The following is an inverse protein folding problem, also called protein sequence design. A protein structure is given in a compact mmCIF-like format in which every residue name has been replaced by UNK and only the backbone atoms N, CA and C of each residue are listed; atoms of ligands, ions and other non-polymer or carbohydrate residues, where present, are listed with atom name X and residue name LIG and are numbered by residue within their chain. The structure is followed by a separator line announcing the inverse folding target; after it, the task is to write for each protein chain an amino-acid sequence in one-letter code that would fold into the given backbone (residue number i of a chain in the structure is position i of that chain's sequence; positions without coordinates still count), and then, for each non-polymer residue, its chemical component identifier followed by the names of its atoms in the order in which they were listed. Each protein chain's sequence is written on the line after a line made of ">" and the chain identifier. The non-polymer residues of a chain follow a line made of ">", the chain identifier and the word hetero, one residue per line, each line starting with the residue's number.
data_IF_550266995822
#
_entry.id   IF_550266995822
#
_cell.length_a   1.000
_cell.length_b   1.000
_cell.length_c   1.000
_cell.angle_alpha   90.00
_cell.angle_beta   90.00
_cell.angle_gamma   90.00
#
_symmetry.space_group_name_H-M   'P 1'
#
loop_
_entity.id
_entity.type
_entity.pdbx_description
1 polymer ?
#
# COMPACT_ATOMS: atom_id res chain seq x y z
N UNK A 1 5.39 9.06 65.04
CA UNK A 1 4.44 9.43 63.94
C UNK A 1 4.08 9.04 62.72
N UNK A 2 2.70 8.02 62.72
CA UNK A 2 2.53 7.78 62.00
C UNK A 2 1.49 8.60 60.53
N UNK A 3 1.47 9.01 59.38
CA UNK A 3 0.65 9.20 59.24
C UNK A 3 1.27 8.63 57.39
N UNK A 4 0.54 7.21 57.16
CA UNK A 4 0.23 6.94 55.31
C UNK A 4 -1.43 6.79 55.66
N UNK A 5 -1.90 6.82 54.58
CA UNK A 5 -3.35 6.66 53.63
C UNK A 5 -3.73 8.14 53.37
N UNK A 6 -4.69 8.28 52.25
CA UNK A 6 -4.72 7.64 50.80
C UNK A 6 -5.74 8.51 50.62
N UNK A 7 -5.99 8.09 48.74
CA UNK A 7 -7.45 8.77 48.05
C UNK A 7 -7.80 9.57 47.91
N UNK A 8 -8.40 9.94 47.17
CA UNK A 8 -9.01 9.55 45.23
C UNK A 8 -9.61 11.08 44.63
N UNK A 9 -9.63 11.04 43.44
CA UNK A 9 -10.40 12.15 42.41
C UNK A 9 -11.17 12.86 42.61
N UNK A 10 -11.08 13.43 41.36
CA UNK A 10 -11.25 13.43 40.06
C UNK A 10 -11.68 15.17 39.29
N UNK A 11 -11.49 15.20 38.63
CA UNK A 11 -12.48 16.46 37.35
C UNK A 11 -11.39 17.89 36.90
N UNK A 12 -11.63 17.28 35.17
CA UNK A 12 -11.97 18.10 34.13
C UNK A 12 -10.82 19.44 34.55
N UNK A 13 -10.44 19.47 33.20
CA UNK A 13 -10.81 20.43 31.96
C UNK A 13 -9.95 19.96 30.68
N UNK A 14 -10.43 19.62 29.83
CA UNK A 14 -9.84 19.29 28.16
C UNK A 14 -10.70 20.54 27.37
N UNK A 15 -9.66 21.45 27.34
CA UNK A 15 -9.62 22.76 26.41
C UNK A 15 -9.46 22.11 24.52
N UNK A 16 -10.79 21.60 24.36
CA UNK A 16 -10.33 20.91 23.08
C UNK A 16 -11.01 22.83 21.98
N UNK A 17 -9.87 22.83 21.46
CA UNK A 17 -9.83 23.77 20.50
C UNK A 17 -10.51 23.15 18.80
N UNK A 18 -11.45 23.08 18.67
CA UNK A 18 -11.86 22.84 17.36
C UNK A 18 -11.38 24.13 16.33
N UNK A 19 -10.58 23.75 15.84
CA UNK A 19 -10.10 24.08 14.34
C UNK A 19 -11.13 23.73 13.23
N UNK A 20 -12.44 24.42 12.90
CA UNK A 20 -13.31 24.12 11.88
C UNK A 20 -12.18 23.27 10.53
N UNK A 21 -12.69 22.27 9.57
CA UNK A 21 -11.98 22.06 8.29
C UNK A 21 -12.46 23.89 7.54
N UNK A 22 -11.28 24.35 6.42
CA UNK A 22 -11.30 25.43 5.62
C UNK A 22 -12.60 25.09 4.87
N UNK A 23 -13.18 25.98 4.17
CA UNK A 23 -14.59 25.97 3.29
C UNK A 23 -13.48 25.10 1.45
N UNK A 24 -14.51 24.42 1.07
CA UNK A 24 -13.41 23.92 -0.27
C UNK A 24 -13.72 24.93 -1.22
N UNK A 25 -12.97 24.84 -2.13
CA UNK A 25 -12.32 25.95 -2.75
C UNK A 25 -13.63 25.67 -4.01
N UNK A 26 -14.63 26.95 -4.48
CA UNK A 26 -15.45 26.89 -5.35
C UNK A 26 -14.98 25.96 -6.59
N UNK A 27 -16.10 25.30 -7.63
CA UNK A 27 -15.89 24.92 -8.63
C UNK A 27 -16.20 26.22 -9.80
N UNK A 28 -15.49 26.13 -10.69
CA UNK A 28 -16.40 27.36 -11.83
C UNK A 28 -17.17 27.20 -12.37
N UNK A 29 -18.23 27.94 -12.77
CA UNK A 29 -19.46 28.09 -13.48
C UNK A 29 -19.18 28.43 -14.71
N UNK A 30 -19.24 27.17 -15.41
CA UNK A 30 -19.30 27.05 -17.08
C UNK A 30 -20.67 27.17 -17.32
N UNK A 31 -21.10 28.38 -17.89
CA UNK A 31 -22.45 28.51 -18.82
C UNK A 31 -22.73 27.33 -19.98
N UNK A 32 -23.92 26.74 -19.10
CA UNK A 32 -24.43 25.72 -19.93
C UNK A 32 -25.63 26.76 -21.17
N UNK A 33 -25.30 26.59 -22.33
CA UNK A 33 -25.73 27.61 -23.33
C UNK A 33 -26.75 26.84 -23.95
N UNK A 34 -28.14 27.05 -23.58
CA UNK A 34 -29.07 25.86 -24.20
C UNK A 34 -29.39 25.97 -25.84
N UNK A 35 -28.74 24.52 -26.37
CA UNK A 35 -29.13 24.11 -27.68
C UNK A 35 -30.50 23.75 -27.87
N UNK A 36 -31.47 24.11 -28.38
CA UNK A 36 -32.62 23.57 -28.63
C UNK A 36 -32.49 22.11 -29.44
N UNK A 37 -32.03 21.11 -29.35
CA UNK A 37 -32.22 20.19 -30.63
C UNK A 37 -33.80 19.83 -30.22
N UNK A 38 -34.82 20.62 -31.69
CA UNK A 38 -35.87 20.17 -32.50
C UNK A 38 -35.68 18.31 -32.27
N UNK A 39 -37.14 18.18 -31.16
CA UNK A 39 -37.94 16.74 -31.45
C UNK A 39 -38.75 16.64 -32.73
N UNK A 40 -38.17 16.63 -33.41
CA UNK A 40 -39.06 15.54 -34.81
C UNK A 40 -38.61 14.36 -35.34
N UNK A 41 -39.56 13.31 -34.96
CA UNK A 41 -40.00 12.25 -35.82
C UNK A 41 -39.05 11.06 -36.92
N UNK A 42 -38.74 10.08 -36.07
CA UNK A 42 -38.82 8.88 -37.09
C UNK A 42 -39.11 7.82 -36.43
N UNK A 43 -40.54 7.36 -35.97
CA UNK A 43 -40.81 5.71 -35.45
C UNK A 43 -40.54 5.23 -36.95
N UNK A 44 -39.41 4.23 -36.30
CA UNK A 44 -39.46 2.70 -37.61
C UNK A 44 -39.23 1.77 -36.01
N UNK A 45 -40.11 1.07 -36.16
CA UNK A 45 -39.84 -0.17 -35.53
C UNK A 45 -39.05 -1.35 -35.97
N UNK A 46 -37.61 -0.79 -35.58
CA UNK A 46 -36.64 -1.55 -35.45
C UNK A 46 -37.13 -3.17 -34.64
N UNK A 47 -38.10 -4.08 -34.81
CA UNK A 47 -37.28 -5.37 -33.85
C UNK A 47 -36.09 -5.96 -34.04
N UNK A 48 -35.42 -5.40 -33.30
CA UNK A 48 -33.46 -5.66 -33.39
C UNK A 48 -33.80 -7.46 -32.35
N UNK A 49 -33.21 -8.24 -33.24
CA UNK A 49 -33.13 -9.74 -32.79
C UNK A 49 -33.04 -9.75 -31.70
N UNK A 50 -33.08 -10.30 -30.59
CA UNK A 50 -32.53 -10.74 -29.34
C UNK A 50 -30.97 -11.23 -29.32
N UNK A 51 -30.41 -11.44 -30.83
CA UNK A 51 -29.52 -11.93 -31.24
C UNK A 51 -28.18 -10.56 -31.00
N UNK A 52 -29.10 -9.60 -31.69
CA UNK A 52 -27.88 -8.37 -31.50
C UNK A 52 -28.70 -7.61 -30.33
N UNK A 53 -29.11 -7.27 -29.37
CA UNK A 53 -29.34 -7.16 -28.39
C UNK A 53 -28.25 -7.55 -27.31
N UNK A 54 -28.06 -9.09 -27.70
CA UNK A 54 -27.13 -9.95 -26.78
C UNK A 54 -25.88 -9.14 -26.85
N UNK A 55 -25.23 -9.27 -28.54
CA UNK A 55 -23.88 -8.76 -28.71
C UNK A 55 -23.69 -7.51 -28.76
N UNK A 56 -24.73 -6.45 -28.44
CA UNK A 56 -24.43 -4.96 -28.11
C UNK A 56 -24.66 -4.77 -26.99
N UNK A 57 -24.84 -5.40 -26.00
CA UNK A 57 -24.99 -5.53 -24.30
C UNK A 57 -23.01 -6.04 -24.36
N UNK A 58 -22.95 -7.42 -24.80
CA UNK A 58 -21.61 -8.06 -24.89
C UNK A 58 -20.58 -6.88 -24.97
N UNK A 59 -20.59 -6.00 -26.27
CA UNK A 59 -19.76 -5.11 -27.09
C UNK A 59 -19.60 -4.32 -25.94
N UNK A 60 -20.60 -3.51 -24.86
CA UNK A 60 -20.84 -2.76 -23.92
C UNK A 60 -20.16 -3.39 -22.92
N UNK A 61 -20.18 -4.41 -22.60
CA UNK A 61 -19.60 -4.94 -21.06
C UNK A 61 -17.89 -5.05 -21.52
N UNK A 62 -17.68 -5.44 -22.36
CA UNK A 62 -16.06 -5.42 -22.59
C UNK A 62 -15.52 -4.23 -22.89
N UNK A 63 -16.41 -2.91 -23.60
CA UNK A 63 -15.85 -1.72 -23.53
C UNK A 63 -15.69 -0.98 -22.22
N UNK A 64 -16.37 -1.38 -21.59
CA UNK A 64 -16.34 -0.94 -19.38
C UNK A 64 -15.75 -1.66 -19.04
N UNK A 65 -15.13 -3.01 -19.39
CA UNK A 65 -13.99 -3.70 -18.76
C UNK A 65 -12.55 -2.71 -19.51
N UNK A 66 -12.33 -2.82 -20.35
CA UNK A 66 -11.41 -2.47 -21.11
C UNK A 66 -10.87 -0.54 -20.39
N UNK A 67 -12.26 0.21 -20.19
CA UNK A 67 -11.99 1.62 -19.62
C UNK A 67 -11.63 1.32 -18.14
N UNK A 68 -12.11 0.55 -17.93
CA UNK A 68 -11.79 0.13 -16.24
C UNK A 68 -10.03 -0.30 -16.04
N UNK A 69 -10.15 -1.14 -16.79
CA UNK A 69 -8.56 -1.60 -16.54
C UNK A 69 -7.34 -0.83 -17.35
N UNK A 70 -7.87 0.32 -18.39
CA UNK A 70 -7.41 1.10 -18.64
C UNK A 70 -7.07 2.49 -17.60
N UNK A 71 -8.18 3.07 -17.09
CA UNK A 71 -7.97 3.77 -16.09
C UNK A 71 -7.20 3.46 -14.78
N UNK A 72 -7.35 2.27 -14.18
CA UNK A 72 -6.42 1.37 -13.58
C UNK A 72 -5.03 1.42 -13.97
N UNK A 73 -4.45 1.31 -15.24
CA UNK A 73 -3.25 1.58 -15.77
C UNK A 73 -2.61 2.98 -15.36
N UNK A 74 -3.74 4.21 -16.51
CA UNK A 74 -3.20 5.61 -16.41
C UNK A 74 -3.15 5.84 -14.91
N UNK A 75 -3.60 5.41 -13.61
CA UNK A 75 -3.70 6.07 -12.01
C UNK A 75 -2.50 5.25 -11.70
N UNK A 76 -1.81 3.92 -12.29
CA UNK A 76 -1.10 3.24 -11.49
C UNK A 76 0.47 3.83 -12.19
N UNK A 77 0.31 4.29 -13.47
CA UNK A 77 1.79 5.44 -14.22
C UNK A 77 1.87 6.55 -13.52
N UNK A 78 0.40 7.53 -13.41
CA UNK A 78 0.86 8.58 -12.44
C UNK A 78 1.32 8.70 -11.15
N UNK A 79 0.98 7.44 -10.74
CA UNK A 79 1.57 7.24 -9.47
C UNK A 79 2.88 7.28 -9.34
N UNK A 80 3.60 6.38 -9.82
CA UNK A 80 4.83 6.10 -10.55
C UNK A 80 5.53 7.27 -10.89
N UNK A 81 5.16 7.96 -11.43
CA UNK A 81 5.87 9.41 -11.56
C UNK A 81 5.61 10.30 -10.45
N UNK A 82 4.79 10.53 -9.89
CA UNK A 82 4.38 11.47 -8.75
C UNK A 82 5.04 10.70 -7.10
N UNK A 83 5.81 9.59 -7.21
CA UNK A 83 5.96 9.31 -6.29
C UNK A 83 7.45 9.72 -5.96
N UNK A 84 7.57 10.56 -4.83
CA UNK A 84 8.69 11.51 -3.98
C UNK A 84 9.85 10.67 -4.45
N UNK A 85 10.54 10.96 -5.12
CA UNK A 85 12.38 10.36 -5.60
C UNK A 85 12.88 10.07 -4.02
N UNK A 86 12.92 10.62 -2.74
CA UNK A 86 13.32 9.89 -1.61
C UNK A 86 12.90 9.20 -1.25
N UNK A 87 11.88 8.32 -1.83
CA UNK A 87 10.71 7.18 -1.41
C UNK A 87 11.61 6.05 -2.22
N UNK A 88 11.89 6.47 -3.66
CA UNK A 88 12.52 5.81 -4.72
C UNK A 88 13.73 5.23 -4.01
N UNK A 89 14.59 6.61 -3.53
CA UNK A 89 16.07 6.25 -3.27
C UNK A 89 16.14 5.59 -1.72
N UNK A 90 14.99 5.85 -0.81
CA UNK A 90 15.33 4.46 0.49
C UNK A 90 14.33 2.99 0.17
N UNK A 91 13.67 3.18 -0.69
CA UNK A 91 13.40 1.73 -1.16
C UNK A 91 14.11 0.74 -2.15
N UNK A 92 14.39 1.43 -2.86
CA UNK A 92 15.42 0.61 -4.00
C UNK A 92 16.57 -0.25 -3.27
N UNK A 93 17.18 0.18 -2.75
CA UNK A 93 18.38 -0.82 -2.02
C UNK A 93 17.80 -2.23 -1.39
N UNK A 94 16.85 -1.80 -0.55
CA UNK A 94 16.19 -2.52 0.35
C UNK A 94 15.25 -3.48 -0.68
N UNK A 95 14.55 -3.38 -1.86
CA UNK A 95 14.29 -4.10 -2.85
C UNK A 95 15.33 -4.80 -3.39
N UNK A 96 16.74 -4.80 -3.73
CA UNK A 96 17.46 -5.35 -4.20
C UNK A 96 18.73 -5.88 -3.32
N UNK A 97 18.52 -5.78 -2.04
CA UNK A 97 19.13 -6.57 -1.11
C UNK A 97 18.10 -7.91 -0.92
N UNK A 98 16.27 -8.00 -0.74
CA UNK A 98 15.66 -9.11 -0.95
C UNK A 98 15.86 -9.88 -1.96
N UNK A 99 15.81 -9.48 -3.47
CA UNK A 99 16.23 -9.64 -4.63
C UNK A 99 16.99 -10.58 -4.74
N UNK A 100 18.24 -10.33 -4.20
CA UNK A 100 19.64 -11.32 -4.32
C UNK A 100 19.61 -11.98 -3.47
N UNK A 101 18.68 -11.50 -2.21
CA UNK A 101 18.85 -13.01 -1.25
C UNK A 101 18.38 -13.70 -1.84
N UNK A 102 16.80 -13.61 -2.41
CA UNK A 102 15.86 -14.73 -2.68
C UNK A 102 16.46 -15.28 -3.99
N UNK A 103 17.77 -14.76 -5.28
CA UNK A 103 17.91 -15.64 -5.86
C UNK A 103 19.14 -16.76 -5.19
N UNK A 104 19.96 -15.89 -4.51
CA UNK A 104 20.57 -16.94 -3.35
C UNK A 104 20.51 -18.13 -2.49
N UNK A 105 19.33 -17.72 -2.25
CA UNK A 105 18.16 -18.81 -1.12
C UNK A 105 17.42 -19.82 -2.07
N UNK A 106 16.49 -19.39 -2.78
CA UNK A 106 15.51 -19.97 -3.52
C UNK A 106 16.30 -21.12 -4.84
N UNK A 107 17.61 -21.54 -4.94
CA UNK A 107 18.40 -21.95 -6.04
C UNK A 107 17.51 -23.63 -6.67
N UNK A 108 16.34 -24.08 -5.53
CA UNK A 108 15.46 -25.23 -5.92
C UNK A 108 14.77 -24.54 -6.99
N UNK A 109 13.92 -23.17 -6.96
CA UNK A 109 13.05 -22.85 -8.29
C UNK A 109 13.27 -21.98 -9.31
N UNK A 110 12.87 -22.05 -10.09
CA UNK A 110 13.01 -21.67 -11.70
C UNK A 110 13.12 -19.99 -11.27
N UNK A 111 14.16 -19.53 -12.25
CA UNK A 111 15.14 -18.23 -11.61
C UNK A 111 13.86 -16.93 -12.05
N UNK A 112 13.02 -16.84 -12.96
CA UNK A 112 12.03 -15.89 -12.53
C UNK A 112 11.21 -15.81 -11.49
N UNK A 113 10.84 -17.12 -11.01
CA UNK A 113 10.08 -17.39 -9.28
C UNK A 113 10.95 -17.13 -8.37
N UNK A 114 12.20 -17.15 -8.33
CA UNK A 114 12.88 -16.77 -6.91
C UNK A 114 12.31 -15.28 -6.60
N UNK A 115 12.41 -14.28 -7.14
CA UNK A 115 12.29 -13.28 -6.53
C UNK A 115 10.46 -12.50 -7.01
N UNK A 116 10.07 -13.42 -7.00
CA UNK A 116 8.70 -13.60 -7.02
C UNK A 116 8.66 -13.31 -5.45
N UNK A 117 7.28 -12.53 -4.93
CA UNK A 117 7.38 -12.36 -3.59
C UNK A 117 6.00 -12.91 -2.85
N UNK A 118 6.48 -14.03 -2.32
CA UNK A 118 5.29 -14.35 -1.02
C UNK A 118 5.25 -13.97 0.41
N UNK A 119 4.45 -13.88 0.95
CA UNK A 119 4.54 -13.54 2.57
C UNK A 119 5.02 -14.52 3.18
N UNK A 120 5.82 -15.53 3.20
CA UNK A 120 6.48 -16.49 3.74
C UNK A 120 8.09 -15.97 3.27
N UNK A 121 8.17 -15.99 2.14
CA UNK A 121 9.67 -15.34 1.69
C UNK A 121 10.07 -14.22 2.16
N UNK A 122 8.60 -12.81 2.26
CA UNK A 122 9.13 -11.74 3.17
C UNK A 122 9.28 -12.16 4.56
N UNK A 123 8.79 -13.00 5.38
CA UNK A 123 8.86 -13.30 6.68
C UNK A 123 10.28 -13.80 6.80
N UNK A 124 10.41 -14.63 6.50
CA UNK A 124 12.11 -15.41 6.20
C UNK A 124 13.04 -14.43 6.01
N UNK A 125 12.91 -14.11 4.90
CA UNK A 125 13.99 -12.84 4.59
C UNK A 125 13.84 -11.63 5.98
N UNK A 126 12.91 -11.54 6.92
CA UNK A 126 13.19 -10.26 7.70
C UNK A 126 13.59 -11.47 8.60
N UNK A 127 13.61 -12.24 9.14
CA UNK A 127 13.90 -13.00 10.32
C UNK A 127 15.12 -13.50 10.20
N UNK A 128 15.86 -13.81 8.95
CA UNK A 128 16.99 -14.33 8.10
C UNK A 128 18.05 -13.36 8.30
N UNK A 129 17.85 -11.98 7.77
CA UNK A 129 18.74 -10.94 7.12
C UNK A 129 18.40 -9.66 7.48
N UNK A 130 17.52 -9.30 8.14
CA UNK A 130 16.86 -7.69 8.52
C UNK A 130 16.81 -7.68 9.90
N UNK A 131 16.10 -8.85 10.49
CA UNK A 131 16.26 -8.48 12.39
C UNK A 131 17.26 -8.96 13.23
N UNK A 132 18.20 -8.33 14.34
CA UNK A 132 19.18 -8.82 14.37
C UNK A 132 20.69 -8.47 13.98
N UNK A 133 20.45 -8.09 12.74
CA UNK A 133 21.56 -7.36 12.26
C UNK A 133 22.13 -5.91 12.76
N UNK A 134 23.28 -6.07 12.66
CA UNK A 134 23.97 -4.91 13.00
C UNK A 134 23.59 -3.73 11.93
N UNK A 135 22.93 -2.37 12.72
CA UNK A 135 23.27 -1.17 11.54
C UNK A 135 24.98 -0.35 11.27
N UNK A 136 25.06 -0.78 10.13
CA UNK A 136 26.51 0.05 9.22
C UNK A 136 26.25 1.25 9.29
N UNK A 137 25.10 2.39 10.28
CA UNK A 137 24.93 3.43 10.50
C UNK A 137 25.31 3.76 11.97
N UNK A 138 26.40 4.54 12.57
CA UNK A 138 26.51 5.08 13.89
C UNK A 138 28.10 4.63 14.35
N UNK A 139 28.96 5.12 14.76
CA UNK A 139 30.02 5.12 15.47
C UNK A 139 29.88 3.89 16.30
N UNK A 140 29.10 3.33 16.73
CA UNK A 140 28.73 2.12 17.93
C UNK A 140 27.75 1.09 16.88
N UNK A 141 28.35 -0.52 17.48
CA UNK A 141 27.41 -1.31 16.69
C UNK A 141 26.35 -1.64 17.35
N UNK A 142 25.13 -1.02 16.88
CA UNK A 142 23.79 -1.32 17.22
C UNK A 142 23.13 -1.87 16.49
N UNK A 143 21.80 -2.55 16.76
CA UNK A 143 21.06 -3.40 15.87
C UNK A 143 20.25 -2.46 14.80
N UNK A 144 19.85 -2.92 14.08
CA UNK A 144 19.18 -2.46 13.11
C UNK A 144 17.27 -2.58 14.02
N UNK A 145 17.10 -1.00 14.18
CA UNK A 145 15.98 -0.64 14.89
C UNK A 145 14.72 -0.82 14.37
N UNK A 146 13.39 -1.02 14.72
CA UNK A 146 11.99 -1.46 14.60
C UNK A 146 12.00 -0.54 13.00
N UNK A 147 11.73 0.85 13.41
CA UNK A 147 11.82 1.50 12.15
C UNK A 147 12.49 1.07 10.82
N UNK A 148 13.31 0.74 10.97
CA UNK A 148 13.88 0.04 9.94
C UNK A 148 13.43 -1.29 9.32
N UNK A 149 13.17 -1.62 10.23
CA UNK A 149 12.26 -2.98 9.71
C UNK A 149 10.90 -2.72 9.11
N UNK A 150 10.19 -1.76 9.63
CA UNK A 150 8.98 -1.12 8.91
C UNK A 150 9.48 -0.89 7.56
N UNK A 151 10.64 -0.13 7.31
CA UNK A 151 10.44 0.38 5.88
C UNK A 151 11.06 -0.90 5.35
N UNK A 152 11.40 -1.90 5.02
CA UNK A 152 12.02 -3.31 4.86
C UNK A 152 10.34 -4.04 4.27
N UNK A 153 9.77 -3.90 5.92
CA UNK A 153 8.37 -4.65 5.23
C UNK A 153 7.81 -3.38 4.12
N UNK A 154 7.66 -2.11 4.48
CA UNK A 154 6.93 -1.19 3.52
C UNK A 154 7.54 -1.38 1.98
N UNK A 155 8.85 -1.22 1.60
CA UNK A 155 9.82 -1.48 0.66
C UNK A 155 9.25 -2.50 -0.33
N UNK A 156 9.39 -3.58 0.82
CA UNK A 156 9.12 -5.13 -0.33
C UNK A 156 7.51 -5.56 -0.59
N UNK A 157 6.88 -5.15 0.80
CA UNK A 157 5.47 -5.28 0.06
C UNK A 157 4.90 -3.81 -1.34
N UNK A 158 5.62 -3.08 -1.49
CA UNK A 158 5.56 -2.07 -2.65
C UNK A 158 5.63 -3.21 -3.60
N UNK A 159 6.77 -3.46 -3.59
CA UNK A 159 7.63 -4.45 -4.75
C UNK A 159 6.47 -5.43 -5.40
N UNK A 160 5.69 -6.14 -4.31
CA UNK A 160 4.63 -7.03 -4.38
C UNK A 160 3.35 -6.29 -5.14
N UNK A 161 3.48 -5.33 -5.03
CA UNK A 161 2.09 -4.89 -5.92
C UNK A 161 2.40 -4.33 -6.86
N UNK A 162 3.38 -4.13 -7.45
CA UNK A 162 4.12 -3.55 -8.29
C UNK A 162 4.19 -4.70 -9.02
N UNK A 163 4.88 -6.61 -8.45
CA UNK A 163 4.86 -7.89 -9.44
C UNK A 163 3.30 -8.05 -9.36
N UNK A 164 2.00 -7.76 -8.53
CA UNK A 164 0.76 -7.77 -9.07
C UNK A 164 -0.11 -7.27 -10.11
N UNK A 165 0.70 -5.85 -10.42
CA UNK A 165 0.06 -4.76 -10.76
C UNK A 165 0.88 -5.76 -12.74
N UNK A 166 2.21 -5.95 -13.06
CA UNK A 166 2.70 -6.60 -13.90
C UNK A 166 2.13 -7.92 -14.48
N UNK A 167 0.48 -8.30 -13.50
CA UNK A 167 0.68 -9.70 -13.78
C UNK A 167 1.11 -11.17 -13.28
N UNK A 168 2.67 -10.65 -13.14
CA UNK A 168 3.40 -11.73 -12.29
C UNK A 168 3.59 -12.44 -11.44
N UNK A 169 2.81 -11.79 -10.28
CA UNK A 169 2.18 -12.24 -9.35
C UNK A 169 0.91 -12.40 -8.35
N UNK A 170 0.70 -13.40 -8.47
CA UNK A 170 -0.88 -13.66 -7.93
C UNK A 170 -1.02 -14.24 -6.34
N UNK A 171 0.23 -13.98 -5.61
CA UNK A 171 -0.28 -14.31 -4.45
C UNK A 171 -1.15 -13.18 -3.37
N UNK A 172 -1.88 -13.76 -2.42
CA UNK A 172 -2.35 -12.97 -1.27
C UNK A 172 -1.12 -11.79 -0.34
N UNK A 173 -1.64 -11.04 -0.54
CA UNK A 173 -0.50 -9.49 0.21
C UNK A 173 -0.07 -10.29 1.21
N UNK A 174 1.78 -9.56 1.33
CA UNK A 174 2.52 -10.39 2.24
C UNK A 174 2.45 -9.63 2.93
N UNK A 175 1.79 -8.68 3.86
CA UNK A 175 1.96 -7.72 4.74
C UNK A 175 1.64 -8.82 6.24
N UNK A 176 -0.10 -9.28 6.08
CA UNK A 176 -0.70 -10.51 7.09
C UNK A 176 0.68 -11.62 7.86
N UNK A 177 1.14 -11.82 6.66
CA UNK A 177 2.22 -12.71 7.76
C UNK A 177 3.22 -12.17 8.28
N UNK A 178 3.94 -10.94 8.56
CA UNK A 178 4.98 -10.54 8.63
C UNK A 178 4.23 -9.34 10.21
N UNK A 179 2.90 -9.36 10.49
CA UNK A 179 2.45 -8.81 11.75
C UNK A 179 3.27 -9.23 12.73
N UNK A 180 3.06 -10.33 13.20
CA UNK A 180 3.29 -11.07 14.27
C UNK A 180 5.10 -10.70 14.30
N UNK A 181 5.85 -10.70 13.39
CA UNK A 181 6.83 -10.32 13.40
C UNK A 181 7.63 -9.17 13.76
N UNK A 182 6.75 -7.78 13.41
CA UNK A 182 6.75 -6.42 13.78
C UNK A 182 6.30 -6.70 15.07
N UNK A 183 5.41 -7.35 15.83
CA UNK A 183 4.76 -6.88 16.84
C UNK A 183 5.57 -7.54 17.90
N UNK A 184 6.30 -8.68 17.50
CA UNK A 184 7.53 -9.54 18.50
C UNK A 184 8.59 -8.78 18.70
N UNK A 185 9.10 -7.85 17.41
CA UNK A 185 10.74 -6.91 17.73
C UNK A 185 10.15 -5.63 18.26
N UNK A 186 8.96 -5.41 18.05
CA UNK A 186 8.32 -3.48 18.55
C UNK A 186 8.96 -3.78 19.94
N UNK A 187 7.97 -5.03 20.78
CA UNK A 187 7.92 -5.26 22.01
C UNK A 187 9.83 -5.44 22.62
N UNK A 188 10.71 -6.28 22.02
CA UNK A 188 11.39 -6.35 22.16
C UNK A 188 12.28 -5.11 22.44
N UNK A 189 12.49 -3.91 21.72
CA UNK A 189 12.72 -2.71 21.36
C UNK A 189 11.94 -1.84 22.75
N UNK A 190 11.41 -2.31 22.97
CA UNK A 190 10.82 -1.41 23.94
C UNK A 190 11.08 -1.63 25.45
N UNK A 191 10.95 -3.00 25.49
CA UNK A 191 11.85 -3.75 26.44
C UNK A 191 13.36 -3.18 27.10
N UNK A 192 14.05 -3.10 25.78
CA UNK A 192 15.38 -3.46 25.74
C UNK A 192 15.25 -1.42 26.49
N UNK A 193 14.63 -0.26 25.87
CA UNK A 193 14.72 0.54 26.38
C UNK A 193 14.21 0.98 27.72
N UNK A 194 13.46 0.28 28.20
CA UNK A 194 12.91 0.19 29.72
C UNK A 194 13.99 -0.20 30.83
N UNK A 195 14.61 -1.52 29.95
CA UNK A 195 15.93 -1.91 30.59
C UNK A 195 17.13 -0.83 30.93
N UNK A 196 16.90 0.27 30.17
CA UNK A 196 18.13 1.13 30.28
C UNK A 196 17.93 2.77 30.61
N UNK A 197 16.60 3.08 31.54
CA UNK A 197 15.97 4.13 31.64
C UNK A 197 16.00 3.91 33.28
#
# INVERSE_FOLDING_TARGET
>A
MLSNDHQTASASNVATTSTAPAPAPALPTEDVEMTSISNNALNQDTEMSNADISSNVDARGVLVQYEMARSIEETTRAVSEIRPIATKRAYEPKIKEFENWAKETFVHEPLEQRTILTGDKLNYFMRTKVVGRLSRKGKTPRKVASSTIDQYVAAVTDLHRSQVKMKINANSHPRLLVQDLILVEKEKDYQTKRENF
#
